data_IF_714887606164
#
_entry.id   IF_714887606164
#
_cell.length_a   1.000
_cell.length_b   1.000
_cell.length_c   1.000
_cell.angle_alpha   90.00
_cell.angle_beta   90.00
_cell.angle_gamma   90.00
#
_symmetry.space_group_name_H-M   'P 1'
#
loop_
_entity.id
_entity.type
_entity.pdbx_description
1 polymer ?
#
# COMPACT_ATOMS: atom_id res chain seq x y z
N UNK A 1 2.51 11.74 10.66
CA UNK A 1 0.58 11.67 10.64
C UNK A 1 0.31 12.65 9.77
N UNK A 2 -1.14 12.76 9.03
CA UNK A 2 -1.99 13.45 8.65
C UNK A 2 -3.15 13.79 8.89
N UNK A 3 -3.52 14.49 9.35
CA UNK A 3 -5.27 14.59 10.22
C UNK A 3 -6.27 15.72 8.91
N UNK A 4 -5.84 16.52 8.25
CA UNK A 4 -6.24 17.17 7.03
C UNK A 4 -7.71 16.66 6.90
N UNK A 5 -8.84 17.61 7.67
CA UNK A 5 -10.18 16.54 6.65
C UNK A 5 -10.08 16.81 5.53
N UNK A 6 -11.16 15.88 4.85
CA UNK A 6 -11.38 15.56 3.40
C UNK A 6 -12.86 15.79 3.47
N UNK A 7 -13.20 17.19 2.52
CA UNK A 7 -14.53 17.10 2.18
C UNK A 7 -15.49 17.67 3.51
N UNK A 8 -14.80 18.56 4.91
CA UNK A 8 -15.49 18.70 6.14
C UNK A 8 -15.18 17.09 6.71
N UNK A 9 -14.95 15.91 6.74
CA UNK A 9 -15.22 14.77 7.65
C UNK A 9 -13.19 14.72 7.93
N UNK A 10 -13.88 14.29 9.29
CA UNK A 10 -12.06 13.81 9.81
C UNK A 10 -11.62 12.41 9.13
N UNK A 11 -10.54 13.13 8.91
CA UNK A 11 -9.66 11.72 8.13
C UNK A 11 -8.34 12.05 8.26
N UNK A 12 -7.42 10.60 9.11
CA UNK A 12 -6.62 10.22 9.60
C UNK A 12 -5.22 9.23 8.52
N UNK A 13 -4.75 9.55 8.37
CA UNK A 13 -3.42 8.68 7.42
C UNK A 13 -1.78 8.60 8.10
N UNK A 14 -1.73 7.93 8.63
CA UNK A 14 -0.06 7.78 9.26
C UNK A 14 0.82 7.12 8.36
N UNK A 15 1.90 8.06 7.75
CA UNK A 15 2.80 7.67 6.58
C UNK A 15 4.33 7.51 7.12
N UNK A 16 5.41 6.99 6.84
CA UNK A 16 6.51 6.82 6.76
C UNK A 16 7.24 7.01 5.46
N UNK A 17 8.48 7.86 4.72
CA UNK A 17 9.54 7.97 3.61
C UNK A 17 10.03 5.92 4.17
N UNK A 18 10.01 5.27 3.21
CA UNK A 18 10.94 3.34 2.99
C UNK A 18 12.06 4.38 2.11
N UNK A 19 11.82 4.72 1.14
CA UNK A 19 13.22 4.85 0.40
C UNK A 19 13.02 6.40 -0.47
N UNK A 20 14.04 7.36 -0.66
CA UNK A 20 14.11 8.42 -2.03
C UNK A 20 15.00 8.26 -2.87
N UNK A 21 14.63 8.86 -3.88
CA UNK A 21 15.74 8.12 -5.54
C UNK A 21 15.32 9.26 -6.79
N UNK A 22 16.39 9.47 -7.04
CA UNK A 22 16.14 10.33 -8.25
C UNK A 22 15.31 10.12 -9.48
N UNK A 23 14.49 10.82 -9.84
CA UNK A 23 13.96 10.36 -11.40
C UNK A 23 14.44 10.66 -12.60
N UNK A 24 14.64 9.52 -12.86
CA UNK A 24 15.31 9.44 -14.79
C UNK A 24 14.95 10.45 -15.26
N UNK A 25 16.17 11.43 -15.67
CA UNK A 25 16.09 12.26 -16.57
C UNK A 25 15.37 13.96 -16.38
N UNK A 26 15.07 13.80 -14.94
CA UNK A 26 14.73 14.95 -14.51
C UNK A 26 15.32 15.27 -13.39
N UNK A 27 15.72 16.89 -13.06
CA UNK A 27 15.94 17.21 -11.60
C UNK A 27 14.74 16.48 -10.08
N UNK A 28 14.34 15.75 -10.29
CA UNK A 28 12.67 15.64 -9.63
C UNK A 28 13.12 14.18 -9.10
N UNK A 29 12.77 14.00 -7.65
CA UNK A 29 13.12 13.10 -6.71
C UNK A 29 11.80 11.93 -7.24
N UNK A 30 11.82 10.60 -6.51
CA UNK A 30 10.66 10.44 -6.32
C UNK A 30 10.48 9.47 -5.11
N UNK A 31 9.99 9.34 -4.56
CA UNK A 31 9.62 8.76 -2.71
C UNK A 31 9.09 7.97 -2.59
N UNK A 32 9.47 6.72 -2.19
CA UNK A 32 8.53 5.42 -1.91
C UNK A 32 8.13 5.67 -0.33
N UNK A 33 6.79 5.23 -0.11
CA UNK A 33 5.76 6.12 1.27
C UNK A 33 5.53 5.10 1.59
N UNK A 34 5.13 4.82 3.11
CA UNK A 34 4.22 3.67 3.00
C UNK A 34 3.04 4.18 3.93
N UNK A 35 1.80 3.92 3.55
CA UNK A 35 0.42 5.12 4.23
C UNK A 35 -0.23 3.96 5.10
N UNK A 36 -0.90 4.35 6.09
CA UNK A 36 -1.82 3.51 6.63
C UNK A 36 -2.87 4.35 7.28
N UNK A 37 -3.94 4.15 6.30
CA UNK A 37 -5.47 4.66 6.13
C UNK A 37 -5.69 4.67 7.75
N UNK A 38 -6.35 5.56 8.71
CA UNK A 38 -6.75 5.01 10.02
C UNK A 38 -8.38 5.07 9.71
N UNK A 39 -8.70 5.80 8.71
CA UNK A 39 -10.03 5.98 8.24
C UNK A 39 -10.33 6.19 6.84
N UNK A 40 -11.37 5.81 6.55
CA UNK A 40 -11.58 5.06 5.22
C UNK A 40 -12.56 6.31 3.83
N UNK A 41 -12.40 7.56 4.07
CA UNK A 41 -12.22 8.72 3.04
C UNK A 41 -12.37 8.56 1.36
N UNK A 42 -13.02 8.95 0.35
CA UNK A 42 -13.17 8.91 -1.15
C UNK A 42 -11.57 9.22 -1.26
N UNK A 43 -10.83 8.32 -1.98
CA UNK A 43 -9.42 8.47 -1.77
C UNK A 43 -8.66 9.30 -1.48
N UNK A 44 -8.46 8.75 -0.24
CA UNK A 44 -7.96 9.35 0.98
C UNK A 44 -5.91 9.43 0.68
N UNK A 45 -5.50 8.65 0.34
CA UNK A 45 -4.64 8.39 0.50
C UNK A 45 -3.83 9.42 -0.78
N UNK A 46 -4.23 9.02 -1.62
CA UNK A 46 -4.26 10.15 -3.17
C UNK A 46 -4.52 11.65 -2.49
N UNK A 47 -5.40 12.06 -1.81
CA UNK A 47 -5.81 13.69 -1.67
C UNK A 47 -4.96 14.01 -0.49
N UNK A 48 -4.40 13.38 0.39
CA UNK A 48 -3.78 13.59 1.44
C UNK A 48 -2.36 13.87 0.57
N UNK A 49 -1.34 12.39 0.38
CA UNK A 49 -0.46 12.88 -0.98
C UNK A 49 -0.69 14.73 -1.63
N UNK A 50 -1.88 14.72 -2.18
CA UNK A 50 -1.59 15.27 -3.41
C UNK A 50 -1.86 17.16 -2.77
N UNK A 51 -3.22 17.02 -1.84
CA UNK A 51 -3.31 18.31 -1.31
C UNK A 51 -2.94 19.15 0.36
N UNK A 52 -2.06 17.99 1.03
CA UNK A 52 -1.46 17.86 2.36
C UNK A 52 0.11 18.06 2.51
N UNK A 53 0.31 16.55 1.37
CA UNK A 53 2.35 16.75 1.41
C UNK A 53 2.72 17.54 0.42
N UNK A 54 1.85 17.92 -0.71
CA UNK A 54 2.16 18.44 -1.73
C UNK A 54 3.04 17.98 -2.82
N UNK A 55 2.86 16.19 -2.20
CA UNK A 55 3.64 15.63 -3.16
C UNK A 55 2.69 14.40 -4.06
N UNK A 56 2.10 14.72 -5.14
CA UNK A 56 1.10 13.73 -5.31
C UNK A 56 1.44 12.51 -6.16
N UNK A 57 1.02 11.12 -5.86
CA UNK A 57 1.32 10.08 -6.00
C UNK A 57 1.58 10.06 -7.84
N UNK A 58 2.66 9.61 -7.80
CA UNK A 58 3.15 8.83 -9.67
C UNK A 58 2.69 8.59 -10.15
N UNK A 59 1.89 9.14 -11.26
CA UNK A 59 0.86 8.48 -12.61
C UNK A 59 -0.51 8.91 -11.93
N UNK A 60 -1.26 9.27 -11.11
CA UNK A 60 -2.02 10.06 -10.40
C UNK A 60 -2.60 11.22 -11.45
N UNK A 61 -3.32 11.24 -12.57
CA UNK A 61 -3.77 11.96 -13.35
C UNK A 61 -4.88 12.57 -12.91
N UNK A 62 -5.01 12.70 -12.03
CA UNK A 62 -6.13 13.24 -11.09
C UNK A 62 -5.96 14.37 -10.00
N UNK A 63 -5.13 13.97 -8.81
CA UNK A 63 -4.37 14.58 -8.15
C UNK A 63 -3.25 15.34 -8.34
N UNK A 64 -2.70 14.96 -9.35
CA UNK A 64 -1.43 15.49 -9.85
C UNK A 64 -1.12 16.91 -10.58
N UNK A 65 -2.30 17.57 -10.24
CA UNK A 65 -2.18 19.45 -11.03
C UNK A 65 -0.98 19.74 -10.19
N UNK A 66 -0.04 20.21 -11.78
CA UNK A 66 0.90 21.19 -11.47
C UNK A 66 0.72 22.34 -12.25
N UNK A 67 0.66 23.73 -11.41
CA UNK A 67 0.20 24.97 -12.56
C UNK A 67 -0.57 24.86 -13.33
N UNK A 68 -1.77 24.35 -13.50
CA UNK A 68 -2.85 24.19 -14.38
C UNK A 68 -2.51 22.97 -15.30
N UNK A 69 -1.52 22.03 -15.25
CA UNK A 69 -1.49 21.27 -16.27
C UNK A 69 -1.59 19.97 -15.69
N UNK A 70 -2.29 18.85 -16.39
CA UNK A 70 -2.55 17.51 -16.10
C UNK A 70 -1.07 17.17 -16.20
N UNK A 71 -0.95 16.52 -15.17
CA UNK A 71 0.32 15.81 -15.35
C UNK A 71 0.23 14.30 -16.21
N UNK A 72 1.38 14.64 -17.11
CA UNK A 72 1.58 13.76 -18.38
C UNK A 72 0.87 12.26 -17.79
N UNK A 73 0.17 11.47 -18.36
CA UNK A 73 -0.60 10.13 -18.36
C UNK A 73 0.89 8.97 -18.13
N UNK A 74 1.01 8.59 -17.21
CA UNK A 74 2.39 7.59 -17.37
C UNK A 74 2.10 6.36 -17.44
N UNK A 75 2.52 5.96 -18.11
CA UNK A 75 2.40 4.48 -19.22
C UNK A 75 2.40 3.53 -18.36
N UNK A 76 2.97 3.71 -17.32
CA UNK A 76 2.96 2.33 -16.02
C UNK A 76 1.43 2.62 -14.91
N UNK A 77 0.60 3.99 -15.43
CA UNK A 77 -0.48 4.42 -14.81
C UNK A 77 -0.01 4.54 -13.39
N UNK A 78 -0.97 4.88 -12.27
CA UNK A 78 -1.05 4.99 -10.38
C UNK A 78 -0.08 4.12 -9.83
N UNK A 79 0.88 4.08 -9.25
CA UNK A 79 2.20 3.97 -8.37
C UNK A 79 1.30 3.92 -7.20
N UNK A 80 0.69 3.29 -6.81
CA UNK A 80 -0.23 3.12 -5.50
C UNK A 80 -0.87 1.45 -5.52
N UNK A 81 0.08 0.46 -4.22
CA UNK A 81 -0.62 -0.77 -4.00
C UNK A 81 -0.78 -0.73 -2.67
N UNK A 82 -1.88 -1.88 -2.50
CA UNK A 82 -2.10 -2.45 -0.99
C UNK A 82 -1.53 -3.29 -0.70
N UNK A 83 -0.19 -3.27 0.23
CA UNK A 83 0.89 -4.49 -0.13
C UNK A 83 0.56 -5.32 1.76
N UNK A 84 -0.31 -4.48 2.25
CA UNK A 84 -1.08 -5.24 3.57
C UNK A 84 -2.21 -5.00 3.77
N UNK A 85 -3.07 -5.94 4.62
CA UNK A 85 -4.40 -6.22 4.79
C UNK A 85 -4.34 -6.65 6.02
N UNK A 86 -5.01 -6.07 7.26
CA UNK A 86 -5.60 -6.45 8.09
C UNK A 86 -7.03 -6.91 8.30
N UNK A 87 -7.75 -7.85 8.18
CA UNK A 87 -8.90 -8.42 8.77
C UNK A 87 -9.13 -9.34 9.98
N UNK A 88 -10.15 -8.40 10.87
CA UNK A 88 -10.36 -9.14 12.11
C UNK A 88 -11.30 -10.30 12.05
N UNK A 89 -10.62 -11.60 12.61
CA UNK A 89 -11.35 -13.00 11.94
C UNK A 89 -13.08 -13.10 12.87
N UNK A 90 -13.12 -12.25 13.53
CA UNK A 90 -14.90 -12.09 13.81
C UNK A 90 -15.35 -11.26 12.39
N UNK A 91 -15.26 -10.80 11.66
CA UNK A 91 -15.44 -10.36 10.34
C UNK A 91 -15.64 -11.39 9.05
N UNK A 92 -15.03 -12.38 9.59
CA UNK A 92 -15.40 -13.64 8.88
C UNK A 92 -15.55 -14.72 8.99
N UNK A 93 -17.36 -14.54 9.01
CA UNK A 93 -17.73 -15.92 9.52
C UNK A 93 -17.83 -17.48 8.68
N UNK A 94 -17.72 -16.95 8.14
CA UNK A 94 -17.65 -18.17 6.87
C UNK A 94 -16.27 -19.12 7.21
N UNK A 95 -15.27 -18.45 7.59
CA UNK A 95 -14.03 -19.13 7.57
C UNK A 95 -14.42 -20.80 8.63
N UNK A 96 -15.23 -20.66 8.83
CA UNK A 96 -15.64 -21.98 10.08
C UNK A 96 -14.88 -21.76 11.16
N UNK A 97 -14.93 -22.42 12.31
CA UNK A 97 -14.66 -22.67 13.79
C UNK A 97 -13.68 -22.84 13.65
N UNK A 98 -11.80 -22.34 14.03
CA UNK A 98 -10.73 -22.80 13.42
C UNK A 98 -10.43 -23.92 14.20
N UNK A 99 -9.65 -25.08 13.65
CA UNK A 99 -8.55 -25.54 13.96
C UNK A 99 -7.85 -25.51 15.41
N UNK A 100 -8.53 -26.10 16.05
CA UNK A 100 -7.63 -25.98 17.90
C UNK A 100 -6.42 -26.47 17.08
N UNK A 101 -5.39 -26.15 17.79
CA UNK A 101 -3.93 -25.84 17.93
C UNK A 101 -3.29 -25.93 16.68
N UNK A 102 -2.12 -24.94 16.47
CA UNK A 102 -0.93 -24.80 16.31
C UNK A 102 -0.29 -23.49 16.33
N UNK A 103 0.80 -23.54 16.89
CA UNK A 103 2.14 -22.48 16.70
C UNK A 103 2.42 -22.80 15.43
N UNK A 104 1.78 -22.21 14.36
CA UNK A 104 2.62 -22.41 12.68
C UNK A 104 3.39 -21.40 12.68
N UNK A 105 4.50 -21.81 12.51
CA UNK A 105 5.61 -21.39 12.19
C UNK A 105 5.39 -21.08 10.73
N UNK A 106 5.68 -19.72 9.72
CA UNK A 106 5.37 -19.66 8.30
C UNK A 106 5.31 -20.48 7.18
N UNK A 107 4.42 -21.24 7.00
CA UNK A 107 4.40 -21.88 5.54
C UNK A 107 4.78 -21.23 4.56
N UNK A 108 6.22 -21.55 4.63
CA UNK A 108 7.39 -21.44 2.95
C UNK A 108 5.66 -22.16 2.12
N UNK A 109 5.69 -21.26 1.34
CA UNK A 109 4.71 -21.79 0.18
C UNK A 109 4.45 -22.76 -0.38
N UNK A 110 3.60 -24.14 -0.44
CA UNK A 110 3.84 -25.10 -1.31
C UNK A 110 4.47 -24.36 -2.83
N UNK A 111 5.77 -24.97 -3.45
CA UNK A 111 5.93 -25.07 -4.86
C UNK A 111 5.14 -25.69 -5.49
N UNK A 112 4.40 -25.30 -6.02
CA UNK A 112 3.16 -25.66 -7.46
C UNK A 112 3.51 -25.26 -8.51
N UNK A 113 4.12 -25.66 -9.16
CA UNK A 113 4.93 -25.84 -10.50
C UNK A 113 3.73 -25.60 -11.41
N UNK A 114 4.10 -23.93 -11.82
CA UNK A 114 3.54 -24.18 -13.64
C UNK A 114 3.94 -22.45 -13.73
N UNK A 115 5.12 -21.85 -14.22
CA UNK A 115 5.12 -20.85 -15.35
C UNK A 115 4.36 -19.57 -14.91
N UNK A 116 4.14 -19.06 -14.15
CA UNK A 116 3.66 -17.32 -13.68
C UNK A 116 4.35 -17.09 -12.55
N UNK A 117 5.34 -16.19 -12.43
CA UNK A 117 5.82 -15.86 -11.02
C UNK A 117 5.09 -14.55 -10.74
N UNK A 118 3.72 -15.26 -10.46
CA UNK A 118 3.06 -14.15 -9.22
C UNK A 118 3.23 -13.20 -8.08
N UNK A 119 3.33 -12.14 -7.68
CA UNK A 119 3.41 -11.41 -6.57
C UNK A 119 3.84 -12.50 -5.40
N UNK A 120 4.65 -12.69 -4.45
CA UNK A 120 4.30 -14.05 -3.29
C UNK A 120 3.46 -13.22 -2.38
N UNK A 121 2.89 -13.89 -1.46
CA UNK A 121 2.02 -13.74 -0.71
C UNK A 121 2.02 -13.93 0.83
N UNK A 122 2.01 -13.58 1.49
CA UNK A 122 2.30 -14.01 2.78
C UNK A 122 1.05 -14.17 3.83
N UNK A 123 0.00 -14.86 4.44
CA UNK A 123 -0.83 -15.23 5.05
C UNK A 123 -0.33 -15.41 6.34
N UNK A 124 -0.88 -14.82 7.68
CA UNK A 124 -0.59 -14.82 9.03
C UNK A 124 -1.83 -14.85 9.75
N UNK A 125 -2.17 -15.31 10.48
CA UNK A 125 -2.95 -15.48 11.49
C UNK A 125 -2.05 -14.89 12.97
N UNK A 126 -2.66 -13.88 13.64
CA UNK A 126 -1.92 -13.59 15.03
C UNK A 126 -2.92 -12.62 15.57
N UNK A 127 -2.61 -12.87 17.24
CA UNK A 127 -3.50 -12.16 18.54
C UNK A 127 -3.01 -11.14 18.76
N UNK A 128 -3.65 -9.96 18.91
CA UNK A 128 -3.45 -8.59 19.39
C UNK A 128 -3.23 -8.71 20.81
N UNK A 129 -3.02 -7.75 21.40
CA UNK A 129 -2.83 -7.10 23.07
C UNK A 129 -4.12 -7.59 23.70
N UNK A 130 -5.28 -7.11 22.82
CA UNK A 130 -6.63 -7.22 23.17
C UNK A 130 -7.29 -8.62 22.83
N UNK A 131 -6.22 -9.60 22.82
CA UNK A 131 -6.79 -11.15 22.33
C UNK A 131 -7.82 -11.37 21.29
N UNK A 132 -7.86 -10.32 20.46
CA UNK A 132 -8.57 -10.37 19.30
C UNK A 132 -7.63 -10.92 17.99
N UNK A 133 -7.90 -11.70 17.25
CA UNK A 133 -7.64 -12.16 16.08
C UNK A 133 -7.65 -12.13 15.14
N UNK A 134 -6.48 -12.00 14.38
CA UNK A 134 -6.77 -11.21 12.87
C UNK A 134 -5.88 -11.99 11.38
N UNK A 135 -6.51 -12.14 10.83
CA UNK A 135 -5.52 -12.28 9.89
C UNK A 135 -4.88 -11.79 9.02
N UNK A 136 -3.97 -11.22 8.55
CA UNK A 136 -2.37 -9.91 8.39
C UNK A 136 -2.44 -11.01 6.66
N UNK A 137 -2.61 -10.57 5.65
CA UNK A 137 -2.49 -10.90 4.39
C UNK A 137 -1.35 -9.75 3.21
N UNK A 138 0.02 -10.45 3.61
CA UNK A 138 0.83 -9.51 2.83
C UNK A 138 1.40 -9.73 1.04
N UNK A 139 2.04 -8.63 0.30
CA UNK A 139 1.86 -9.26 -0.95
C UNK A 139 3.04 -8.44 -1.11
N UNK A 140 3.95 -8.82 -2.29
CA UNK A 140 5.19 -8.08 -2.37
C UNK A 140 4.71 -7.33 -3.23
N UNK A 141 5.75 -6.10 -3.21
CA UNK A 141 5.58 -4.59 -3.99
C UNK A 141 5.75 -5.42 -5.98
N UNK A 142 4.71 -4.52 -6.20
CA UNK A 142 5.08 -4.70 -7.80
C UNK A 142 6.09 -4.55 -8.38
N UNK A 143 6.73 -5.08 -9.95
CA UNK A 143 8.06 -5.20 -10.51
C UNK A 143 8.04 -3.57 -10.85
N UNK A 144 6.93 -2.59 -11.29
CA UNK A 144 7.18 -1.34 -11.36
C UNK A 144 7.45 -0.32 -10.01
N UNK A 145 7.22 -0.97 -9.49
CA UNK A 145 7.91 -0.33 -8.14
C UNK A 145 9.78 -0.21 -8.41
N UNK A 146 10.37 -1.24 -8.12
CA UNK A 146 11.24 -1.58 -8.42
C UNK A 146 11.84 -1.18 -9.59
N UNK A 147 11.77 -1.10 -10.61
CA UNK A 147 12.36 -0.98 -11.79
C UNK A 147 12.09 0.76 -11.57
N UNK A 148 11.30 1.52 -10.94
CA UNK A 148 11.44 2.91 -11.08
C UNK A 148 12.29 3.73 -10.25
N UNK A 149 12.51 2.82 -8.80
CA UNK A 149 13.90 3.18 -8.05
C UNK A 149 15.13 2.56 -8.26
N UNK A 150 15.12 1.86 -9.04
CA UNK A 150 16.49 0.99 -9.82
C UNK A 150 17.34 1.64 -11.15
N UNK A 151 16.49 2.05 -11.88
CA UNK A 151 16.72 2.92 -13.53
C UNK A 151 17.50 4.44 -12.71
N UNK A 152 17.87 4.79 -11.55
CA UNK A 152 18.78 5.83 -11.26
C UNK A 152 19.97 5.67 -10.67
N UNK A 153 20.72 4.23 -10.99
CA UNK A 153 22.17 4.04 -10.74
C UNK A 153 23.19 4.31 -11.79
#
# INVERSE_FOLDING_TARGET
MIDTPLSGKPCVTEWRVVRDAPCDGRDERVTLVDMWPKTGRTHQLRRHAAETLRAPILGDARYARRDGKEAAANEDGLFLWAVELFVPVSAMPWLGPEPENKKETPRSGSENAVGEKGPRRDVLFYDDDENKRWLRVRVDDPPKFARRLESSA
#
